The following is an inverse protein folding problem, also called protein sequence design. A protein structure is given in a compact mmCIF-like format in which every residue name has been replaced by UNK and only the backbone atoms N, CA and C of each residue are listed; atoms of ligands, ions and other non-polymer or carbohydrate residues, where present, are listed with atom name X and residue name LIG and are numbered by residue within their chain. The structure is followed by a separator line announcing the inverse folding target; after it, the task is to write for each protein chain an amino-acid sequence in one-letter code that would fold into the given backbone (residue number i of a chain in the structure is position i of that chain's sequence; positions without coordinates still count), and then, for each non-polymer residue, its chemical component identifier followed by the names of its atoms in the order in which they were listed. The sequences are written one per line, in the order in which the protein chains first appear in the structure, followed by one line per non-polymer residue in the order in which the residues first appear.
data_IF_354037002663
#
_entry.id   IF_354037002663
#
_cell.length_a   1.000
_cell.length_b   1.000
_cell.length_c   1.000
_cell.angle_alpha   90.00
_cell.angle_beta   90.00
_cell.angle_gamma   90.00
#
_symmetry.space_group_name_H-M   'P 1'
#
loop_
_entity.id
_entity.type
_entity.pdbx_description
1 polymer ?
#
# COMPACT_ATOMS: atom_id res chain seq x y z
N UNK A 1 15.88 -23.45 21.10
CA UNK A 1 15.32 -23.25 20.52
C UNK A 1 16.00 -23.83 19.18
N UNK A 2 15.86 -24.64 18.49
CA UNK A 2 17.03 -25.00 17.29
C UNK A 2 15.73 -24.04 15.61
N UNK A 3 17.04 -23.24 15.48
CA UNK A 3 16.81 -22.86 14.42
C UNK A 3 16.63 -23.52 12.68
N UNK A 4 15.25 -23.50 12.57
CA UNK A 4 15.26 -24.29 11.22
C UNK A 4 15.53 -23.86 10.01
N UNK A 5 16.92 -24.29 9.36
CA UNK A 5 17.22 -24.25 7.98
C UNK A 5 16.15 -23.14 6.91
N UNK A 6 16.97 -22.24 6.24
CA UNK A 6 16.21 -21.53 5.71
C UNK A 6 15.06 -21.68 4.57
N UNK A 7 15.83 -23.07 3.99
CA UNK A 7 14.79 -23.39 2.72
C UNK A 7 13.01 -24.56 3.20
N UNK A 8 13.61 -25.19 4.66
CA UNK A 8 12.35 -25.53 5.58
C UNK A 8 12.08 -24.36 6.38
N UNK A 9 12.05 -23.33 6.72
CA UNK A 9 11.50 -22.41 7.23
C UNK A 9 10.65 -21.57 6.24
N UNK A 10 11.16 -21.31 4.92
CA UNK A 10 10.44 -21.19 3.69
C UNK A 10 9.02 -21.74 3.07
N UNK A 11 9.41 -23.11 3.34
CA UNK A 11 8.73 -23.85 2.72
C UNK A 11 7.11 -23.85 3.67
N UNK A 12 7.73 -23.99 5.21
CA UNK A 12 6.37 -23.91 6.53
C UNK A 12 5.74 -22.87 6.55
N UNK A 13 6.75 -21.47 5.84
CA UNK A 13 5.77 -20.40 5.94
C UNK A 13 4.79 -20.25 4.62
N UNK A 14 4.87 -20.48 3.76
CA UNK A 14 4.40 -21.19 2.39
C UNK A 14 3.12 -21.39 2.57
N UNK A 15 3.79 -23.24 3.48
CA UNK A 15 2.40 -23.45 3.56
C UNK A 15 1.47 -23.18 4.54
N UNK A 16 2.06 -22.53 5.85
CA UNK A 16 0.85 -21.59 6.53
C UNK A 16 -0.27 -20.67 6.01
N UNK A 17 0.98 -19.90 5.36
CA UNK A 17 0.16 -18.59 4.25
C UNK A 17 -0.90 -19.16 3.67
N UNK A 18 -0.56 -20.66 2.68
CA UNK A 18 -1.44 -20.93 1.89
C UNK A 18 -2.79 -21.01 3.04
N UNK A 19 -2.73 -22.19 3.89
CA UNK A 19 -3.38 -22.55 4.60
C UNK A 19 -4.31 -21.61 5.52
N UNK A 20 -4.19 -20.61 5.40
CA UNK A 20 -4.59 -19.52 6.50
C UNK A 20 -5.28 -18.62 5.14
N UNK A 21 -4.91 -18.25 4.03
CA UNK A 21 -5.99 -17.98 2.69
C UNK A 21 -6.88 -18.85 2.43
N UNK A 22 -6.95 -20.20 2.39
CA UNK A 22 -7.91 -20.97 1.92
C UNK A 22 -8.56 -20.83 3.33
N UNK A 23 -8.69 -21.19 4.55
CA UNK A 23 -9.52 -20.79 5.81
C UNK A 23 -10.29 -19.17 5.67
N UNK A 24 -9.48 -18.16 5.26
CA UNK A 24 -10.51 -17.37 5.26
C UNK A 24 -10.96 -17.17 4.20
N UNK A 25 -11.03 -17.53 2.87
CA UNK A 25 -11.67 -17.38 1.44
C UNK A 25 -12.61 -18.73 1.74
N UNK A 26 -12.67 -19.72 2.51
CA UNK A 26 -14.08 -19.99 3.03
C UNK A 26 -14.86 -19.52 3.80
N UNK A 27 -14.41 -18.87 5.11
CA UNK A 27 -15.24 -17.93 5.45
C UNK A 27 -15.71 -16.86 4.58
N UNK A 28 -15.24 -15.91 3.94
CA UNK A 28 -15.62 -15.07 3.27
C UNK A 28 -16.54 -15.67 2.09
N UNK A 29 -16.95 -16.92 1.63
CA UNK A 29 -17.86 -17.82 0.69
C UNK A 29 -19.23 -17.59 1.68
N UNK A 30 -19.12 -17.45 2.86
CA UNK A 30 -19.84 -17.57 3.82
C UNK A 30 -20.68 -16.46 4.12
N UNK A 31 -19.53 -15.38 3.76
CA UNK A 31 -20.48 -13.90 3.95
C UNK A 31 -19.77 -13.67 5.55
N UNK A 32 -18.64 -14.26 6.53
CA UNK A 32 -18.39 -14.26 7.37
C UNK A 32 -16.86 -13.59 6.90
N UNK A 33 -16.71 -12.50 7.48
CA UNK A 33 -15.37 -11.24 7.29
C UNK A 33 -14.74 -11.43 8.20
N UNK A 34 -14.74 -11.94 9.51
CA UNK A 34 -13.97 -11.72 10.94
C UNK A 34 -12.66 -11.74 10.56
N UNK A 35 -11.99 -12.35 9.26
CA UNK A 35 -10.74 -12.47 9.17
C UNK A 35 -10.27 -11.68 7.80
N UNK A 36 -10.86 -10.83 7.41
CA UNK A 36 -10.72 -10.00 6.25
C UNK A 36 -10.42 -8.78 6.82
N UNK A 37 -10.31 -8.41 7.81
CA UNK A 37 -9.67 -7.08 8.40
C UNK A 37 -8.47 -6.75 8.78
N UNK A 38 -7.65 -6.50 7.48
CA UNK A 38 -5.96 -7.46 8.09
C UNK A 38 -5.33 -6.23 8.70
N UNK A 39 -5.98 -4.37 8.45
CA UNK A 39 -4.98 -2.75 8.63
C UNK A 39 -4.99 -3.52 10.14
N UNK A 40 -4.15 -2.62 10.27
CA UNK A 40 -3.18 -1.89 11.79
C UNK A 40 -4.20 -1.17 12.21
N UNK A 41 -4.07 -0.61 13.29
CA UNK A 41 -4.97 0.15 14.35
C UNK A 41 -6.32 0.21 14.19
N UNK A 42 -6.94 -0.84 13.44
CA UNK A 42 -8.31 -1.17 13.26
C UNK A 42 -8.95 0.26 12.30
N UNK A 43 -7.83 0.25 11.39
CA UNK A 43 -8.01 1.62 9.68
C UNK A 43 -9.35 0.85 9.10
N UNK A 44 -9.52 -0.49 9.15
CA UNK A 44 -10.77 -1.29 8.38
C UNK A 44 -11.76 0.00 8.76
N UNK A 45 -12.07 -0.36 9.84
CA UNK A 45 -13.23 -0.11 10.36
C UNK A 45 -13.34 1.57 10.59
N UNK A 46 -12.79 2.29 10.68
CA UNK A 46 -12.04 3.45 10.88
C UNK A 46 -12.55 4.04 9.20
N UNK A 47 -11.89 3.44 8.33
CA UNK A 47 -12.12 3.59 6.77
C UNK A 47 -13.70 3.23 5.95
N UNK A 48 -14.50 2.24 6.79
CA UNK A 48 -15.70 1.89 6.23
C UNK A 48 -17.14 2.92 6.86
N UNK A 49 -16.24 3.39 8.32
CA UNK A 49 -17.05 4.75 8.97
C UNK A 49 -17.12 6.12 7.96
N UNK A 50 -15.62 6.28 7.13
CA UNK A 50 -15.99 7.07 6.89
C UNK A 50 -16.51 7.47 5.38
N UNK A 51 -16.27 5.97 4.79
CA UNK A 51 -17.03 6.27 3.01
C UNK A 51 -18.85 6.13 3.35
N UNK A 52 -19.27 6.44 4.38
CA UNK A 52 -20.38 6.99 4.47
C UNK A 52 -22.12 5.60 3.56
N UNK A 53 -21.14 4.06 3.89
CA UNK A 53 -21.94 2.98 2.95
C UNK A 53 -21.54 2.96 1.60
N UNK A 54 -20.98 3.86 1.00
CA UNK A 54 -20.44 3.74 -0.36
C UNK A 54 -20.16 2.67 -1.07
N UNK A 55 -20.83 1.91 -1.80
CA UNK A 55 -20.68 0.80 -2.73
C UNK A 55 -21.34 0.65 -3.34
N UNK A 56 -20.56 -0.47 -4.71
CA UNK A 56 -19.39 -0.28 -4.99
C UNK A 56 -18.45 1.11 -4.92
N UNK A 57 -16.92 1.09 -4.50
CA UNK A 57 -16.07 2.26 -5.08
C UNK A 57 -14.78 1.70 -5.67
N UNK A 58 -14.34 2.59 -5.90
CA UNK A 58 -13.07 2.57 -6.27
C UNK A 58 -11.62 2.63 -5.53
N UNK A 59 -10.87 2.30 -5.68
CA UNK A 59 -9.63 2.64 -4.61
C UNK A 59 -7.91 2.11 -5.27
N UNK A 60 -7.05 3.16 -4.98
CA UNK A 60 -5.86 2.96 -5.16
C UNK A 60 -4.88 2.13 -3.64
N UNK A 61 -4.10 1.16 -3.65
CA UNK A 61 -3.32 0.70 -2.78
C UNK A 61 -2.03 0.86 -2.93
N UNK A 62 -0.92 1.75 -2.36
CA UNK A 62 0.43 2.03 -2.80
C UNK A 62 1.10 1.27 -1.53
N UNK A 63 2.30 0.35 -2.10
CA UNK A 63 2.85 -0.34 -0.84
C UNK A 63 1.76 -1.51 -0.79
N UNK A 64 1.12 -1.99 -1.74
CA UNK A 64 0.16 -3.43 -1.57
C UNK A 64 0.74 -4.53 -1.11
N UNK A 65 1.93 -4.82 -0.44
CA UNK A 65 2.43 -5.72 0.21
C UNK A 65 2.29 -7.14 -0.82
N UNK A 66 2.06 -8.19 -0.26
CA UNK A 66 1.21 -9.53 -0.55
C UNK A 66 -0.16 -9.67 -0.98
N UNK A 67 -1.15 -8.16 -0.49
CA UNK A 67 -2.25 -7.99 -0.95
C UNK A 67 -3.50 -7.81 0.16
N UNK A 68 -2.54 -8.79 1.29
CA UNK A 68 -3.25 -8.97 2.39
C UNK A 68 -3.14 -8.23 3.97
N UNK A 69 -1.58 -8.41 3.92
CA UNK A 69 -1.11 -8.21 5.15
C UNK A 69 -0.89 -6.74 5.18
N UNK A 70 -1.61 -6.13 6.16
CA UNK A 70 -1.80 -4.83 6.83
C UNK A 70 -2.36 -4.29 5.74
N UNK A 71 -2.92 -4.59 4.66
CA UNK A 71 -3.59 -3.70 3.81
C UNK A 71 -4.95 -3.17 4.27
N UNK A 72 -5.31 -1.89 4.18
CA UNK A 72 -6.41 -1.06 4.75
C UNK A 72 -7.26 -0.93 3.29
N UNK A 73 -7.27 -1.75 2.16
CA UNK A 73 -8.40 -1.79 0.90
C UNK A 73 -8.99 -3.14 1.37
N UNK A 74 -8.06 -4.39 1.86
CA UNK A 74 -9.00 -5.76 1.77
C UNK A 74 -10.46 -6.33 2.09
N UNK A 75 -10.65 -5.53 3.07
CA UNK A 75 -11.95 -5.79 3.61
C UNK A 75 -12.45 -4.70 2.19
N UNK A 76 -12.40 -3.58 1.35
CA UNK A 76 -13.34 -2.85 0.71
C UNK A 76 -13.83 -3.89 -0.35
N UNK A 77 -12.33 -4.51 -0.78
CA UNK A 77 -12.62 -5.57 -2.77
C UNK A 77 -13.53 -6.54 -1.50
N UNK A 78 -13.29 -7.72 -0.27
CA UNK A 78 -14.02 -8.58 -0.06
C UNK A 78 -15.18 -8.62 0.49
N UNK A 79 -15.00 -7.75 1.17
CA UNK A 79 -16.66 -8.04 1.99
C UNK A 79 -17.67 -6.51 0.78
N UNK A 80 -17.23 -5.41 0.47
CA UNK A 80 -17.71 -4.25 -0.05
C UNK A 80 -18.01 -4.75 -1.11
N UNK A 81 -17.30 -4.94 -1.96
CA UNK A 81 -17.67 -5.66 -3.48
C UNK A 81 -16.84 -4.23 -4.28
N UNK A 82 -16.07 -3.70 -3.75
CA UNK A 82 -14.71 -2.76 -4.60
C UNK A 82 -13.97 -3.05 -5.26
N UNK A 83 -13.39 -2.44 -6.32
CA UNK A 83 -12.42 -2.94 -7.03
C UNK A 83 -11.29 -1.52 -7.08
N UNK A 84 -9.75 -1.97 -7.14
CA UNK A 84 -8.93 -0.87 -7.20
C UNK A 84 -7.88 -1.32 -8.28
N UNK A 85 -6.90 -0.43 -7.25
CA UNK A 85 -5.10 -0.31 -8.39
C UNK A 85 -4.35 -0.52 -7.40
N UNK A 86 -3.80 -1.62 -7.01
CA UNK A 86 -2.49 -2.25 -6.50
C UNK A 86 -1.33 -1.86 -6.92
N UNK A 87 0.02 -1.29 -6.28
CA UNK A 87 1.19 -0.65 -6.65
C UNK A 87 2.07 -1.64 -5.84
N UNK A 88 3.33 -2.17 -6.37
CA UNK A 88 3.49 -3.09 -5.38
C UNK A 88 5.03 -3.34 -6.29
N UNK A 89 6.22 -2.76 -5.51
CA UNK A 89 7.34 -2.75 -6.28
C UNK A 89 8.26 -4.03 -6.51
N UNK A 90 8.00 -5.16 -4.89
CA UNK A 90 8.36 -6.25 -4.93
C UNK A 90 8.12 -7.79 -5.86
N UNK A 91 8.71 -7.64 -6.81
CA UNK A 91 8.07 -8.75 -7.68
C UNK A 91 7.57 -9.68 -7.20
N UNK A 92 7.92 -10.73 -6.16
CA UNK A 92 7.37 -11.47 -5.17
C UNK A 92 6.37 -11.30 -5.02
N UNK A 93 5.99 -10.29 -4.32
CA UNK A 93 4.96 -9.48 -3.32
C UNK A 93 3.79 -9.32 -4.39
N UNK A 94 4.07 -8.69 -5.48
CA UNK A 94 2.91 -8.21 -6.08
C UNK A 94 2.74 -9.28 -7.20
N UNK A 95 3.12 -10.50 -7.40
CA UNK A 95 2.45 -11.72 -7.63
C UNK A 95 2.04 -12.74 -6.85
N UNK A 96 2.14 -12.61 -5.47
CA UNK A 96 1.13 -12.78 -4.30
C UNK A 96 0.08 -12.24 -4.05
N UNK A 97 -0.01 -10.69 -4.48
CA UNK A 97 -0.90 -9.72 -4.89
C UNK A 97 -2.08 -10.09 -5.36
N UNK A 98 -1.66 -10.18 -6.90
CA UNK A 98 -2.19 -10.49 -8.05
C UNK A 98 -3.29 -12.05 -7.75
N UNK A 99 -3.02 -12.23 -6.85
CA UNK A 99 -3.54 -14.13 -6.38
C UNK A 99 -4.40 -14.09 -5.66
N UNK A 100 -4.16 -13.04 -4.27
CA UNK A 100 -5.08 -12.28 -3.36
C UNK A 100 -6.25 -11.46 -3.51
N UNK A 101 -6.02 -10.38 -4.69
CA UNK A 101 -7.00 -9.63 -4.85
C UNK A 101 -7.44 -9.99 -6.39
N UNK A 102 -7.96 -11.25 -6.71
CA UNK A 102 -8.52 -10.80 -8.04
C UNK A 102 -9.60 -9.59 -8.75
N UNK A 103 -10.17 -9.17 -7.69
CA UNK A 103 -11.38 -7.87 -8.73
C UNK A 103 -10.60 -6.85 -9.05
N UNK A 104 -9.10 -6.84 -8.41
CA UNK A 104 -8.16 -5.56 -8.92
C UNK A 104 -7.12 -5.62 -9.35
N UNK A 105 -6.58 -4.85 -10.10
CA UNK A 105 -5.22 -4.71 -11.00
C UNK A 105 -4.01 -4.36 -9.59
N UNK A 106 -3.48 -5.28 -9.86
CA UNK A 106 -2.16 -4.97 -9.40
C UNK A 106 -0.64 -4.97 -10.33
N UNK A 107 -0.17 -3.88 -10.15
CA UNK A 107 1.23 -3.51 -11.16
C UNK A 107 2.28 -3.51 -10.20
N UNK A 108 3.46 -3.80 -10.64
CA UNK A 108 4.47 -4.31 -10.00
C UNK A 108 5.67 -3.19 -11.13
N UNK A 109 5.58 -1.72 -9.87
CA UNK A 109 6.63 -0.71 -10.54
C UNK A 109 6.91 -0.07 -8.82
N UNK A 110 7.92 0.81 -9.22
CA UNK A 110 7.97 1.75 -8.17
C UNK A 110 7.13 3.55 -8.87
N UNK A 111 6.57 3.74 -7.18
CA UNK A 111 6.10 5.23 -7.97
C UNK A 111 6.92 6.67 -7.42
N UNK A 112 6.72 7.57 -8.84
CA UNK A 112 7.85 8.26 -8.93
C UNK A 112 7.10 9.29 -8.95
N UNK A 113 7.52 10.94 -8.56
CA UNK A 113 6.97 12.26 -9.58
C UNK A 113 7.29 12.46 -10.44
N UNK A 114 6.62 13.43 -11.09
CA UNK A 114 6.15 13.58 -12.35
C UNK A 114 7.55 13.56 -12.84
N UNK A 115 8.42 14.85 -12.42
CA UNK A 115 9.90 15.22 -12.84
C UNK A 115 10.93 13.67 -12.88
N UNK A 116 10.50 12.68 -12.32
CA UNK A 116 11.94 11.87 -12.06
C UNK A 116 12.41 11.50 -13.34
N UNK A 117 13.83 11.79 -13.36
CA UNK A 117 14.20 11.61 -14.55
C UNK A 117 14.62 10.22 -15.63
N UNK A 118 14.35 9.22 -14.53
CA UNK A 118 14.73 7.87 -15.26
C UNK A 118 13.68 6.77 -15.47
N UNK A 119 13.58 5.90 -16.21
CA UNK A 119 12.69 4.62 -16.70
C UNK A 119 12.64 3.71 -15.60
N UNK A 120 13.44 3.28 -14.51
CA UNK A 120 13.82 2.46 -13.51
C UNK A 120 13.83 3.35 -12.12
N UNK A 121 13.27 2.57 -11.40
CA UNK A 121 13.69 3.29 -9.93
C UNK A 121 14.70 2.19 -8.89
N UNK A 122 15.44 2.52 -8.10
CA UNK A 122 16.45 1.98 -7.40
C UNK A 122 15.85 1.35 -5.91
N UNK A 123 15.49 0.69 -5.86
CA UNK A 123 14.97 0.06 -4.37
C UNK A 123 15.62 -0.62 -3.75
N UNK A 124 15.56 -0.45 -2.22
CA UNK A 124 16.60 -1.61 -1.46
C UNK A 124 15.12 -2.31 -0.61
N UNK A 125 15.13 -3.95 -0.38
CA UNK A 125 14.48 -4.74 -0.02
C UNK A 125 14.85 -4.60 1.44
N UNK A 126 14.01 -4.53 2.41
CA UNK A 126 14.12 -4.59 3.97
C UNK A 126 12.31 -5.03 4.18
N UNK A 127 11.79 -6.15 3.26
CA UNK A 127 10.92 -7.22 3.53
C UNK A 127 10.12 -6.18 3.79
N UNK A 128 8.39 -5.59 4.20
CA UNK A 128 7.45 -5.17 4.65
C UNK A 128 8.35 -3.64 4.82
N UNK A 129 9.38 -2.98 4.90
CA UNK A 129 9.58 -1.91 4.59
C UNK A 129 11.15 -1.41 3.54
N UNK A 130 10.58 -1.69 2.77
CA UNK A 130 11.28 -1.41 0.96
C UNK A 130 11.45 -0.02 0.73
N UNK A 131 12.20 0.82 0.88
CA UNK A 131 12.92 2.00 0.70
C UNK A 131 13.42 2.42 -0.73
N UNK A 132 12.97 3.73 -1.38
CA UNK A 132 13.39 4.02 -2.20
C UNK A 132 15.34 4.02 -1.63
N UNK A 133 16.21 3.45 -2.67
CA UNK A 133 17.59 3.01 -2.45
C UNK A 133 18.31 4.45 -2.13
N UNK A 134 18.31 5.83 -2.67
CA UNK A 134 18.84 7.13 -2.71
C UNK A 134 18.21 7.96 -1.82
N UNK A 135 16.69 6.87 -1.26
CA UNK A 135 16.08 8.03 -0.10
C UNK A 135 16.90 8.29 1.00
N UNK A 136 16.74 9.59 2.09
CA UNK A 136 17.07 9.91 3.12
C UNK A 136 17.20 8.86 4.11
N UNK A 137 18.35 8.18 4.92
CA UNK A 137 18.18 7.33 5.90
C UNK A 137 17.59 5.54 5.17
N UNK A 138 18.17 5.87 3.71
CA UNK A 138 17.47 4.44 3.49
C UNK A 138 18.17 3.37 4.32
N UNK A 139 19.62 3.42 4.56
CA UNK A 139 20.40 2.43 4.75
C UNK A 139 19.73 1.93 6.67
N UNK A 140 19.38 2.85 7.29
CA UNK A 140 19.25 2.93 8.37
C UNK A 140 18.04 2.27 8.56
N UNK A 141 16.90 2.60 7.68
CA UNK A 141 15.51 1.63 7.65
C UNK A 141 15.82 0.10 7.48
N UNK A 142 16.24 0.36 6.53
CA UNK A 142 16.66 -1.12 6.25
C UNK A 142 17.19 -2.11 7.27
N UNK A 143 17.84 -1.44 8.02
CA UNK A 143 18.80 -2.29 9.19
C UNK A 143 17.55 -2.65 10.40
N UNK A 144 16.74 -1.36 10.40
CA UNK A 144 15.38 -1.31 11.07
C UNK A 144 15.00 -2.42 10.95
N UNK A 145 14.31 -2.24 9.72
CA UNK A 145 13.66 -3.80 8.93
C UNK A 145 14.21 -4.96 9.23
N UNK A 146 15.41 -4.99 9.33
CA UNK A 146 15.90 -6.61 9.26
C UNK A 146 16.29 -7.14 10.41
N UNK A 147 16.80 -5.88 11.64
CA UNK A 147 16.05 -6.41 13.28
C UNK A 147 14.87 -7.20 13.81
N UNK A 148 14.13 -5.95 13.50
CA UNK A 148 12.79 -6.34 13.61
C UNK A 148 11.81 -7.84 12.82
N UNK A 149 12.20 -7.64 11.68
CA UNK A 149 11.60 -9.63 10.89
C UNK A 149 13.10 -9.98 10.98
N UNK A 150 12.91 -11.11 10.83
CA UNK A 150 13.87 -12.51 10.39
C UNK A 150 13.12 -12.68 8.84
N UNK A 151 13.68 -11.98 8.06
CA UNK A 151 13.64 -12.16 6.62
C UNK A 151 14.21 -13.42 6.38
N UNK A 152 13.31 -14.06 5.29
CA UNK A 152 13.42 -15.29 4.37
C UNK A 152 14.29 -14.90 3.57
N UNK A 153 14.73 -13.59 3.31
CA UNK A 153 16.04 -13.13 1.95
C UNK A 153 16.71 -12.21 2.74
N UNK A 154 18.24 -12.19 2.36
CA UNK A 154 18.98 -11.05 2.92
C UNK A 154 18.60 -10.12 2.03
N UNK A 155 18.96 -8.51 2.50
CA UNK A 155 18.70 -7.19 1.95
C UNK A 155 20.01 -7.43 1.08
N UNK A 156 18.93 -7.07 -0.59
CA UNK A 156 19.50 -6.54 -1.62
C UNK A 156 19.08 -5.55 -2.55
N UNK A 157 19.37 -4.82 -3.03
CA UNK A 157 18.96 -3.34 -4.00
C UNK A 157 18.27 -4.01 -5.18
N UNK A 158 17.43 -3.79 -5.99
CA UNK A 158 17.19 -3.86 -7.24
C UNK A 158 16.42 -2.99 -8.02
N UNK A 159 16.11 -2.84 -9.50
CA UNK A 159 15.27 -2.00 -10.26
C UNK A 159 13.98 -2.30 -10.44
N UNK A 160 13.20 -1.50 -10.75
CA UNK A 160 11.68 -2.13 -10.95
C UNK A 160 11.51 -0.59 -12.09
N UNK A 161 10.33 -0.45 -13.01
CA UNK A 161 9.89 0.59 -13.80
C UNK A 161 9.55 1.80 -13.00
N UNK A 162 9.41 2.90 -13.44
CA UNK A 162 9.32 3.57 -12.30
C UNK A 162 8.13 4.58 -13.10
N UNK A 163 6.90 4.48 -12.94
CA UNK A 163 5.52 5.24 -13.18
C UNK A 163 5.27 6.48 -12.27
N UNK A 164 4.58 6.90 -12.93
CA UNK A 164 3.59 8.41 -12.05
C UNK A 164 2.05 7.58 -11.83
N UNK A 165 1.26 7.68 -10.09
CA UNK A 165 0.65 7.22 -10.23
C UNK A 165 -0.61 7.74 -11.27
N UNK A 166 -0.56 8.97 -11.78
CA UNK A 166 -1.54 9.98 -13.31
C UNK A 166 -1.38 8.70 -14.27
N UNK A 167 0.09 8.63 -14.58
CA UNK A 167 0.21 7.33 -15.65
C UNK A 167 -0.27 5.76 -15.80
N UNK A 168 -0.24 5.73 -14.40
CA UNK A 168 -1.30 4.25 -14.07
C UNK A 168 -2.44 4.33 -14.55
N UNK A 169 -2.95 5.15 -13.72
CA UNK A 169 -4.41 5.90 -13.20
C UNK A 169 -5.32 5.76 -15.14
N UNK A 170 -4.55 6.56 -16.00
CA UNK A 170 -4.48 6.93 -17.36
C UNK A 170 -4.49 5.44 -18.04
N UNK A 171 -3.47 4.65 -17.77
CA UNK A 171 -3.55 3.37 -18.39
C UNK A 171 -4.59 2.39 -18.26
N UNK A 172 -5.40 2.40 -17.14
CA UNK A 172 -6.49 1.73 -16.74
C UNK A 172 -7.67 2.06 -16.35
N UNK A 173 -7.74 3.11 -17.37
CA UNK A 173 -9.03 4.01 -17.32
C UNK A 173 -10.09 4.53 -15.72
N UNK A 174 -9.22 5.17 -14.99
CA UNK A 174 -9.52 4.73 -13.83
C UNK A 174 -10.67 5.51 -13.69
N UNK A 175 -12.05 5.11 -12.77
CA UNK A 175 -13.07 6.16 -12.53
C UNK A 175 -12.31 6.88 -11.32
N UNK A 176 -13.58 7.72 -11.23
CA UNK A 176 -13.08 8.71 -9.43
C UNK A 176 -12.59 7.74 -8.19
N UNK A 177 -11.16 8.15 -8.18
CA UNK A 177 -10.54 7.69 -7.10
C UNK A 177 -11.53 7.92 -5.39
N UNK A 178 -12.15 6.90 -5.07
CA UNK A 178 -12.81 6.85 -3.52
C UNK A 178 -11.80 7.17 -2.65
N UNK A 179 -10.61 6.46 -2.78
CA UNK A 179 -10.29 6.11 -1.74
C UNK A 179 -8.19 5.92 -2.12
N UNK A 180 -7.56 6.70 -1.68
CA UNK A 180 -5.76 6.61 -1.97
C UNK A 180 -5.28 6.34 -0.50
N UNK A 181 -5.12 4.69 -0.58
CA UNK A 181 -4.21 4.55 0.60
C UNK A 181 -2.55 4.43 0.05
N UNK A 182 -1.96 5.10 0.76
CA UNK A 182 -0.43 5.54 0.53
C UNK A 182 0.44 5.17 1.49
N UNK A 183 1.20 4.40 1.53
CA UNK A 183 2.23 3.63 2.21
C UNK A 183 3.78 2.99 1.81
N UNK A 184 4.70 4.13 1.42
CA UNK A 184 5.80 3.94 0.65
C UNK A 184 6.66 4.04 1.42
N UNK A 185 6.89 3.97 2.74
CA UNK A 185 8.04 4.10 3.49
C UNK A 185 8.89 5.22 3.24
N UNK A 186 8.08 6.27 3.53
CA UNK A 186 8.86 7.68 3.41
C UNK A 186 9.10 8.58 2.18
N UNK A 187 8.29 7.70 0.98
CA UNK A 187 8.72 8.63 -0.01
C UNK A 187 7.07 9.00 -0.75
N UNK A 188 5.92 9.21 0.11
CA UNK A 188 4.54 9.74 0.29
C UNK A 188 4.37 10.57 -0.54
N UNK A 189 5.31 11.99 0.06
CA UNK A 189 5.02 13.11 -0.62
C UNK A 189 6.08 13.11 -2.12
N UNK A 190 6.79 12.58 -2.52
CA UNK A 190 7.02 12.29 -3.69
C UNK A 190 6.00 11.33 -4.94
N UNK A 191 5.79 10.19 -3.85
CA UNK A 191 4.58 9.47 -4.91
C UNK A 191 3.38 10.82 -5.60
N UNK A 192 2.68 11.40 -4.40
CA UNK A 192 2.02 12.51 -5.08
C UNK A 192 2.33 13.52 -5.51
N UNK A 193 4.19 13.96 -6.13
CA UNK A 193 4.28 14.96 -7.03
C UNK A 193 3.70 13.95 -8.37
N UNK A 194 3.62 12.72 -8.08
CA UNK A 194 3.47 11.51 -9.58
C UNK A 194 2.02 11.91 -9.71
N UNK A 195 1.25 12.67 -8.91
CA UNK A 195 -0.27 13.07 -8.73
C UNK A 195 -0.87 14.51 -9.60
N UNK A 196 -1.76 14.14 -10.80
CA UNK A 196 -1.82 14.97 -11.41
C UNK A 196 -3.48 15.22 -10.72
N UNK A 197 -3.05 16.63 -9.66
CA UNK A 197 -4.74 16.94 -8.80
C UNK A 197 -5.62 17.79 -9.60
N UNK A 198 -5.59 18.21 -10.95
CA UNK A 198 -6.09 18.45 -11.69
C UNK A 198 -6.93 17.99 -12.14
N UNK A 199 -6.71 16.42 -12.63
CA UNK A 199 -6.91 15.03 -13.50
C UNK A 199 -7.69 13.70 -12.15
N UNK A 200 -7.02 13.85 -11.55
CA UNK A 200 -7.18 12.67 -10.57
C UNK A 200 -7.10 13.22 -9.45
N UNK A 201 -8.30 13.36 -7.97
CA UNK A 201 -8.28 13.79 -7.19
C UNK A 201 -9.22 13.19 -5.83
N UNK A 202 -8.17 12.07 -5.86
CA UNK A 202 -8.76 11.00 -4.43
C UNK A 202 -10.03 11.80 -3.28
N UNK A 203 -11.19 11.30 -3.54
CA UNK A 203 -12.03 11.87 -2.23
C UNK A 203 -11.56 11.59 -0.73
N UNK A 204 -10.45 10.46 -0.89
CA UNK A 204 -9.90 10.90 0.24
C UNK A 204 -8.51 9.54 0.55
N UNK A 205 -7.53 10.42 1.14
CA UNK A 205 -6.05 10.02 0.81
C UNK A 205 -5.98 9.81 2.63
N UNK A 206 -5.75 8.63 2.56
CA UNK A 206 -4.66 7.70 4.04
C UNK A 206 -3.74 7.80 3.40
N UNK A 207 -2.42 8.38 4.47
CA UNK A 207 -1.06 8.47 4.19
C UNK A 207 0.02 7.66 5.54
N UNK A 208 0.39 7.10 5.45
CA UNK A 208 1.41 6.69 6.76
C UNK A 208 2.59 7.74 7.09
N UNK A 209 2.48 8.14 8.07
CA UNK A 209 3.58 9.19 8.09
C UNK A 209 4.41 9.03 9.35
N UNK A 210 5.47 8.82 9.65
CA UNK A 210 6.06 8.72 11.11
C UNK A 210 6.86 10.02 11.96
N UNK A 211 6.99 11.04 10.58
CA UNK A 211 7.48 11.96 10.97
C UNK A 211 6.70 13.26 10.83
N UNK A 212 6.42 14.27 11.55
CA UNK A 212 5.85 15.78 11.12
C UNK A 212 6.46 16.23 10.16
N UNK A 213 7.79 16.35 9.58
CA UNK A 213 8.61 17.01 8.85
C UNK A 213 7.51 16.18 7.56
N UNK A 214 7.91 14.76 7.29
CA UNK A 214 6.99 14.03 6.10
C UNK A 214 5.27 14.55 6.11
N UNK A 215 4.45 14.78 7.28
CA UNK A 215 3.48 15.33 7.24
C UNK A 215 2.92 16.58 6.65
N UNK A 216 4.15 17.49 7.05
CA UNK A 216 4.15 19.20 6.23
C UNK A 216 3.93 18.79 4.92
N UNK A 217 5.10 18.02 4.21
CA UNK A 217 5.38 17.50 2.75
C UNK A 217 4.36 17.17 2.23
N UNK A 218 3.60 16.36 2.64
CA UNK A 218 2.30 15.60 2.06
C UNK A 218 1.29 16.80 1.91
N UNK A 219 1.01 17.55 3.09
CA UNK A 219 -0.04 18.66 3.34
C UNK A 219 0.16 19.58 2.08
N UNK A 220 1.72 20.16 1.82
CA UNK A 220 2.38 21.23 0.98
C UNK A 220 1.74 20.42 -0.55
N UNK A 221 1.91 19.18 -0.56
CA UNK A 221 2.01 18.88 -1.98
C UNK A 221 0.29 18.89 -2.73
N UNK A 222 -0.25 18.35 -1.27
CA UNK A 222 -1.92 18.53 -1.41
C UNK A 222 -2.76 19.94 -1.59
N UNK A 223 -1.59 20.83 -1.06
CA UNK A 223 -2.31 22.36 -0.94
C UNK A 223 -3.68 22.61 -0.41
N UNK A 224 -4.67 23.14 -0.86
CA UNK A 224 -5.48 23.78 -0.02
C UNK A 224 -6.62 23.03 -1.03
N UNK A 225 -6.54 21.95 -1.68
CA UNK A 225 -7.34 20.96 -2.17
C UNK A 225 -8.75 19.88 -0.87
N UNK A 226 -7.64 19.76 -0.10
CA UNK A 226 -7.68 18.87 1.01
C UNK A 226 -8.20 19.70 2.36
N UNK A 227 -8.97 19.35 3.16
CA UNK A 227 -9.01 19.69 4.13
C UNK A 227 -7.91 19.29 5.09
N UNK A 228 -8.04 20.08 6.84
CA UNK A 228 -6.51 19.77 7.36
C UNK A 228 -6.61 18.12 7.88
N UNK A 229 -5.54 17.45 8.11
CA UNK A 229 -5.75 16.21 8.43
C UNK A 229 -6.55 15.70 9.44
N UNK A 230 -7.29 14.85 9.18
CA UNK A 230 -7.70 14.07 10.29
C UNK A 230 -6.37 12.72 10.80
N UNK A 231 -6.05 12.85 12.34
CA UNK A 231 -5.01 11.60 12.41
C UNK A 231 -6.34 10.57 13.24
N UNK A 232 -5.99 9.39 12.44
CA UNK A 232 -6.83 8.21 12.30
C UNK A 232 -5.84 7.26 12.95
N UNK A 233 -4.62 6.80 13.45
CA UNK A 233 -3.70 5.99 14.36
C UNK A 233 -2.43 6.90 14.55
N UNK A 234 -1.60 6.24 15.43
CA UNK A 234 0.05 6.96 15.57
C UNK A 234 0.86 7.62 14.22
N UNK A 235 0.35 6.68 13.44
CA UNK A 235 1.21 7.21 11.90
C UNK A 235 0.19 7.13 10.57
N UNK A 236 -1.00 7.47 11.15
CA UNK A 236 -2.27 7.20 9.92
C UNK A 236 -2.98 8.79 10.24
N UNK A 237 -2.54 9.32 8.87
CA UNK A 237 -3.76 10.99 8.50
C UNK A 237 -4.56 10.50 7.21
N UNK A 238 -5.53 10.59 7.87
CA UNK A 238 -6.75 11.24 6.16
C UNK A 238 -6.94 12.58 5.99
N UNK A 239 -6.59 12.71 4.66
CA UNK A 239 -6.98 13.91 4.10
C UNK A 239 -7.96 13.56 3.15
N UNK A 240 -9.43 14.52 3.83
CA UNK A 240 -10.61 14.64 3.12
C UNK A 240 -10.25 15.84 2.16
N UNK A 241 -10.89 15.62 0.54
CA UNK A 241 -11.44 16.40 -0.16
C UNK A 241 -12.47 17.78 0.01
N UNK A 242 -11.94 18.71 -0.03
CA UNK A 242 -12.74 19.95 0.61
C UNK A 242 -14.08 20.03 -0.04
N UNK A 243 -14.39 19.47 -0.94
CA UNK A 243 -15.43 19.75 -1.83
C UNK A 243 -16.79 19.27 -1.42
N UNK A 244 -16.76 18.24 -0.79
CA UNK A 244 -17.52 16.54 0.12
C UNK A 244 -18.10 17.24 0.77
#
# INVERSE_FOLDING_TARGET
MQVMPAPVRRSYWSARRSLARRRRRALEARSDFSQSMPALHDLDRAIEARLEHRSPGFFVEAGAFDGYTQSNTYYLERALGWRGLLVEPVPILARAARRERPASTVVNCGLVPSDYPAQEIQLRYGGTMTVVASAPGAGEWAQAAQANMALDEPEHEFAVPARTLSSLLDEIRAPEVDLLSLDVEGYEAEVLGGLDLERHVPRMIIVEVDMRAEAERVQAVLGDRYLPPERLSPVDLLFTRRDL
#
